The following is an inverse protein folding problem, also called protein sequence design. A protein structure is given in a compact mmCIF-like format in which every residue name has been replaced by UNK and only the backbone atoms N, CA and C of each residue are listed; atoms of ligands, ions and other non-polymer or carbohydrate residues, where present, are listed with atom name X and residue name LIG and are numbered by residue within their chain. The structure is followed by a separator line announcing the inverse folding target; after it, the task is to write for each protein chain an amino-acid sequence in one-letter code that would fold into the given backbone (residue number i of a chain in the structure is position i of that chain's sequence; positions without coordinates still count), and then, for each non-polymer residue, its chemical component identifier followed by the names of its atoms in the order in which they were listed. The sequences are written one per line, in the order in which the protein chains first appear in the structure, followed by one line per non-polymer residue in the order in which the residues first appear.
data_IF_024274386049
#
_entry.id   IF_024274386049
#
_cell.length_a   1.000
_cell.length_b   1.000
_cell.length_c   1.000
_cell.angle_alpha   90.00
_cell.angle_beta   90.00
_cell.angle_gamma   90.00
#
_symmetry.space_group_name_H-M   'P 1'
#
loop_
_entity.id
_entity.type
_entity.pdbx_description
1 polymer ?
#
# COMPACT_ATOMS: atom_id res chain seq x y z
N UNK A 1 9.61 -18.25 12.50
CA UNK A 1 8.01 -17.32 12.77
C UNK A 1 8.51 -15.97 12.84
N UNK A 2 9.86 -15.41 13.16
CA UNK A 2 10.49 -14.18 12.99
C UNK A 2 10.13 -13.33 11.70
N UNK A 3 10.24 -14.35 10.72
CA UNK A 3 10.28 -13.48 9.17
C UNK A 3 8.11 -13.17 8.78
N UNK A 4 8.01 -13.88 9.47
CA UNK A 4 6.47 -13.79 9.38
C UNK A 4 6.07 -12.47 9.94
N UNK A 5 6.33 -12.22 11.07
CA UNK A 5 6.26 -10.93 12.62
C UNK A 5 6.33 -10.05 11.75
N UNK A 6 8.03 -10.08 11.08
CA UNK A 6 8.41 -9.10 10.53
C UNK A 6 7.42 -8.47 9.37
N UNK A 7 7.30 -8.95 8.30
CA UNK A 7 6.42 -8.87 7.30
C UNK A 7 5.30 -8.91 7.55
N UNK A 8 4.40 -8.83 8.08
CA UNK A 8 3.14 -8.38 8.85
C UNK A 8 3.26 -6.84 9.69
N UNK A 9 4.27 -6.80 10.06
CA UNK A 9 4.44 -5.32 10.78
C UNK A 9 4.61 -4.41 10.28
N UNK A 10 5.55 -4.40 8.94
CA UNK A 10 5.73 -3.83 7.45
C UNK A 10 4.59 -3.69 6.91
N UNK A 11 3.89 -4.61 6.41
CA UNK A 11 2.71 -4.78 6.02
C UNK A 11 1.77 -4.18 6.42
N UNK A 12 1.08 -3.85 8.02
CA UNK A 12 0.56 -3.19 8.78
C UNK A 12 0.96 -1.27 8.45
N UNK A 13 2.14 -1.47 8.23
CA UNK A 13 2.56 0.14 8.23
C UNK A 13 2.08 0.58 6.62
N UNK A 14 1.73 -0.43 6.07
CA UNK A 14 1.18 0.29 4.60
C UNK A 14 2.41 0.44 3.58
N UNK A 15 3.75 -0.71 3.69
CA UNK A 15 4.22 -0.72 2.69
C UNK A 15 4.17 -1.76 1.31
N UNK A 16 5.03 -1.71 0.11
CA UNK A 16 4.05 -2.60 -0.72
C UNK A 16 4.41 -3.64 -0.89
N UNK A 17 3.46 -4.69 -1.18
CA UNK A 17 4.23 -6.04 -1.44
C UNK A 17 4.27 -6.57 -2.23
N UNK A 18 5.17 -5.69 -3.13
CA UNK A 18 5.72 -5.92 -4.27
C UNK A 18 7.33 -5.98 -4.04
N UNK A 19 7.45 -4.53 -2.70
CA UNK A 19 8.80 -4.40 -2.29
C UNK A 19 9.43 -5.41 -1.55
N UNK A 20 7.87 -5.75 -0.66
CA UNK A 20 8.25 -7.38 0.67
C UNK A 20 8.53 -8.22 -0.62
N UNK A 21 8.00 -8.67 -1.69
CA UNK A 21 8.33 -9.97 -2.41
C UNK A 21 9.41 -10.08 -3.17
N UNK A 22 10.17 -8.61 -3.46
CA UNK A 22 11.63 -8.58 -3.76
C UNK A 22 12.59 -9.28 -2.73
N UNK A 23 12.44 -8.35 -1.28
CA UNK A 23 13.56 -8.49 -0.02
C UNK A 23 13.67 -10.33 0.27
N UNK A 24 12.56 -11.05 0.30
CA UNK A 24 11.87 -12.21 0.38
C UNK A 24 12.30 -12.75 -0.60
N UNK A 25 13.20 -12.52 -1.42
CA UNK A 25 13.24 -13.09 -2.99
C UNK A 25 12.54 -14.30 -3.63
N UNK A 26 11.09 -13.56 -3.54
CA UNK A 26 10.00 -14.36 -3.64
C UNK A 26 9.76 -13.97 -5.33
N UNK A 27 10.11 -15.02 -6.12
CA UNK A 27 9.33 -14.95 -8.08
C UNK A 27 8.14 -14.14 -8.51
N UNK A 28 7.12 -14.50 -7.48
CA UNK A 28 6.07 -13.54 -7.50
C UNK A 28 5.34 -12.87 -6.05
N UNK A 29 5.54 -11.66 -6.49
CA UNK A 29 4.31 -10.53 -5.35
C UNK A 29 3.20 -11.52 -5.20
N UNK A 30 2.72 -12.17 -5.84
CA UNK A 30 1.13 -13.26 -5.42
C UNK A 30 1.84 -14.17 -4.32
N UNK A 31 2.94 -14.63 -4.33
CA UNK A 31 3.20 -15.48 -3.07
C UNK A 31 3.30 -15.18 -1.61
N UNK A 32 3.79 -13.65 -1.48
CA UNK A 32 3.27 -12.61 -1.00
C UNK A 32 1.83 -12.30 -0.30
N UNK A 33 1.14 -12.27 -1.78
CA UNK A 33 0.15 -11.55 -0.97
C UNK A 33 -0.97 -12.85 -0.58
N UNK A 34 -1.29 -13.80 -1.27
CA UNK A 34 -1.64 -14.97 -0.63
C UNK A 34 -1.26 -15.33 0.67
N UNK A 35 -0.28 -15.21 1.24
CA UNK A 35 0.10 -15.27 2.95
C UNK A 35 -0.32 -14.57 3.65
N UNK A 36 -0.13 -12.85 3.11
CA UNK A 36 -0.37 -12.09 4.15
C UNK A 36 -1.16 -10.76 3.66
N UNK A 37 -2.13 -10.91 2.75
CA UNK A 37 -3.55 -10.26 2.55
C UNK A 37 -4.51 -10.23 3.64
N UNK A 38 -4.76 -10.73 4.62
CA UNK A 38 -4.95 -10.76 5.29
C UNK A 38 -4.73 -9.95 7.23
N UNK A 39 -3.55 -9.46 6.29
CA UNK A 39 -3.08 -7.99 7.69
C UNK A 39 -2.89 -6.97 6.93
N UNK A 40 -3.68 -7.34 5.75
CA UNK A 40 -4.10 -5.47 4.74
C UNK A 40 -5.61 -5.23 5.22
N UNK A 41 -6.24 -5.04 6.22
CA UNK A 41 -7.86 -4.77 6.15
C UNK A 41 -7.52 -3.12 5.92
N UNK A 42 -8.37 -2.59 5.17
CA UNK A 42 -8.49 -1.22 5.01
C UNK A 42 -7.21 -0.64 4.03
N UNK A 43 -6.37 -1.80 3.62
CA UNK A 43 -4.52 -1.27 2.61
C UNK A 43 -5.09 -0.16 1.38
N UNK A 44 -6.65 0.45 0.89
CA UNK A 44 -6.76 1.41 0.68
C UNK A 44 -7.56 2.40 1.30
N UNK A 45 -7.29 2.55 2.28
CA UNK A 45 -7.46 3.72 3.20
C UNK A 45 -7.05 5.01 2.76
N UNK A 46 -5.40 5.07 2.78
CA UNK A 46 -4.39 6.20 2.53
C UNK A 46 -5.04 6.57 1.06
N UNK A 47 -5.18 5.32 0.33
CA UNK A 47 -5.75 5.62 -1.38
C UNK A 47 -6.43 6.50 -1.49
N UNK A 48 -8.01 6.06 -0.75
CA UNK A 48 -9.26 7.08 -0.79
C UNK A 48 -9.04 8.09 -0.51
N UNK A 49 -8.24 8.16 0.46
CA UNK A 49 -8.08 9.53 1.00
C UNK A 49 -7.26 10.57 0.58
N UNK A 50 -6.06 10.13 -0.20
CA UNK A 50 -5.96 10.85 -1.43
C UNK A 50 -6.62 10.91 -2.76
N UNK A 51 -7.28 10.50 -3.08
CA UNK A 51 -8.41 10.48 -4.09
C UNK A 51 -9.56 11.30 -3.46
N UNK A 52 -9.78 11.46 -2.63
CA UNK A 52 -10.62 12.10 -1.69
C UNK A 52 -10.29 13.92 -1.70
N UNK A 53 -8.94 14.04 -1.74
CA UNK A 53 -8.19 14.87 -1.47
C UNK A 53 -7.69 15.56 -2.96
N UNK A 54 -7.93 14.91 -3.91
CA UNK A 54 -7.53 15.36 -5.30
C UNK A 54 -9.07 15.75 -5.57
N UNK A 55 -9.99 14.76 -5.28
CA UNK A 55 -11.28 15.42 -5.83
C UNK A 55 -12.11 16.85 -4.97
N UNK A 56 -11.79 16.71 -3.80
CA UNK A 56 -12.02 17.82 -2.93
C UNK A 56 -11.45 18.74 -3.13
N UNK A 57 -10.64 19.17 -3.90
CA UNK A 57 -9.73 20.47 -4.50
C UNK A 57 -10.28 20.62 -5.76
N UNK A 58 -11.27 21.60 -5.64
CA UNK A 58 -12.09 22.74 -6.76
C UNK A 58 -10.07 22.93 -7.92
N UNK A 59 -10.36 22.49 -8.54
CA UNK A 59 -9.53 23.16 -10.08
C UNK A 59 -9.36 24.41 -9.53
N UNK A 60 -8.36 25.32 -8.77
CA UNK A 60 -8.12 26.38 -8.95
C UNK A 60 -7.32 27.11 -9.32
N UNK A 61 -7.49 27.66 -9.86
CA UNK A 61 -6.16 28.66 -10.41
C UNK A 61 -5.53 28.34 -11.57
N UNK A 62 -6.06 28.74 -12.69
CA UNK A 62 -5.32 28.82 -14.53
C UNK A 62 -6.00 29.58 -14.99
N UNK A 63 -6.20 31.04 -14.15
CA UNK A 63 -7.15 31.93 -14.81
C UNK A 63 -6.24 33.22 -14.46
N UNK A 64 -5.15 33.75 -14.66
CA UNK A 64 -4.34 34.45 -14.48
C UNK A 64 -3.29 34.89 -15.30
N UNK A 65 -3.23 35.59 -16.60
CA UNK A 65 -2.43 36.00 -16.94
C UNK A 65 -2.83 36.35 -18.68
#
# INVERSE_FOLDING_TARGET
MLRHTYVSVILEAGESVVTLARWLGHSSPTITLDYYAHFMPEAGGKGRGAIDALLDHPAAVATTA
#
